data_IF_630174803829
#
_entry.id   IF_630174803829
#
_cell.length_a   1.000
_cell.length_b   1.000
_cell.length_c   1.000
_cell.angle_alpha   90.00
_cell.angle_beta   90.00
_cell.angle_gamma   90.00
#
_symmetry.space_group_name_H-M   'P 1'
#
loop_
_entity.id
_entity.type
_entity.pdbx_description
1 polymer ?
#
# COMPACT_ATOMS: atom_id res chain seq x y z
N UNK A 1 23.91 -2.68 -30.11
CA UNK A 1 24.89 -2.64 -30.86
C UNK A 1 26.53 -2.64 -29.87
N UNK A 2 26.37 -1.53 -29.01
CA UNK A 2 27.34 -1.12 -27.61
C UNK A 2 27.56 -2.20 -26.98
N UNK A 3 26.82 -2.96 -26.38
CA UNK A 3 26.45 -4.15 -25.15
C UNK A 3 27.92 -5.79 -25.66
N UNK A 4 27.79 -5.89 -27.03
CA UNK A 4 28.18 -6.86 -27.14
C UNK A 4 30.20 -6.80 -27.06
N UNK A 5 30.85 -5.35 -27.19
CA UNK A 5 31.82 -5.21 -27.46
C UNK A 5 32.57 -5.02 -25.87
N UNK A 6 31.57 -4.44 -25.00
CA UNK A 6 32.38 -4.77 -23.69
C UNK A 6 32.13 -6.03 -22.82
N UNK A 7 31.42 -7.46 -23.34
CA UNK A 7 31.44 -8.35 -23.22
C UNK A 7 32.17 -9.18 -23.76
N UNK A 8 32.86 -9.11 -24.20
CA UNK A 8 34.15 -9.80 -25.40
C UNK A 8 35.47 -9.20 -24.43
N UNK A 9 35.59 -8.18 -24.25
CA UNK A 9 36.92 -7.75 -23.45
C UNK A 9 36.89 -8.46 -22.18
N UNK A 10 35.83 -8.59 -21.27
CA UNK A 10 35.90 -8.97 -19.95
C UNK A 10 36.56 -10.77 -20.78
N UNK A 11 35.67 -11.33 -21.83
CA UNK A 11 36.08 -12.51 -21.75
C UNK A 11 37.47 -12.43 -21.76
N UNK A 12 38.06 -11.91 -23.26
CA UNK A 12 39.79 -11.55 -23.35
C UNK A 12 40.24 -11.42 -22.29
N UNK A 13 39.99 -10.52 -21.23
CA UNK A 13 40.83 -10.22 -19.83
C UNK A 13 40.64 -11.51 -18.85
N UNK A 14 39.62 -12.34 -18.64
CA UNK A 14 40.03 -13.92 -18.09
C UNK A 14 40.77 -15.00 -18.65
N UNK A 15 40.77 -14.70 -19.96
CA UNK A 15 41.41 -15.91 -20.81
C UNK A 15 42.87 -15.61 -20.33
N UNK A 16 43.42 -14.22 -20.30
CA UNK A 16 44.79 -13.90 -19.93
C UNK A 16 45.14 -14.11 -18.41
N UNK A 17 44.35 -13.98 -17.11
CA UNK A 17 44.71 -14.58 -16.34
C UNK A 17 44.78 -15.76 -15.99
N UNK A 18 44.37 -16.96 -17.20
CA UNK A 18 44.71 -18.10 -16.92
C UNK A 18 46.13 -18.75 -17.77
N UNK A 19 47.17 -18.11 -17.97
CA UNK A 19 48.51 -18.10 -18.56
C UNK A 19 49.51 -17.98 -17.88
N UNK A 20 48.99 -17.94 -16.26
CA UNK A 20 50.12 -17.84 -15.29
C UNK A 20 49.68 -19.16 -14.20
N UNK A 21 50.06 -20.52 -14.29
CA UNK A 21 50.33 -21.56 -13.60
C UNK A 21 51.43 -21.88 -13.62
N UNK A 22 52.79 -21.34 -12.77
CA UNK A 22 53.62 -21.88 -12.61
C UNK A 22 53.70 -23.21 -11.57
N UNK A 23 54.21 -24.52 -11.86
CA UNK A 23 54.12 -25.92 -11.02
C UNK A 23 54.13 -25.79 -9.62
N UNK A 24 53.23 -26.41 -8.87
CA UNK A 24 53.72 -26.43 -7.78
C UNK A 24 52.52 -25.94 -6.68
N UNK A 25 51.41 -26.21 -6.58
CA UNK A 25 50.23 -26.11 -5.76
C UNK A 25 48.89 -26.41 -6.15
N UNK A 26 48.50 -27.57 -5.21
CA UNK A 26 47.40 -28.01 -5.31
C UNK A 26 46.08 -27.55 -5.59
N UNK A 27 45.17 -26.91 -6.43
CA UNK A 27 43.91 -26.62 -7.20
C UNK A 27 43.67 -26.08 -8.08
N UNK A 28 44.32 -26.58 -9.54
CA UNK A 28 44.25 -25.97 -10.60
C UNK A 28 42.48 -26.60 -11.00
N UNK A 29 40.97 -25.82 -11.12
CA UNK A 29 40.29 -26.35 -11.79
C UNK A 29 40.64 -26.41 -13.55
N UNK A 30 40.59 -27.94 -13.53
CA UNK A 30 40.48 -28.66 -15.16
C UNK A 30 39.95 -27.34 -16.01
N UNK A 31 40.57 -26.84 -16.77
CA UNK A 31 40.61 -25.90 -17.94
C UNK A 31 39.15 -26.40 -19.03
N UNK A 32 39.26 -27.51 -19.14
CA UNK A 32 38.49 -28.27 -19.61
C UNK A 32 36.34 -28.05 -18.87
N UNK A 33 36.85 -28.16 -17.79
CA UNK A 33 35.37 -28.25 -16.82
C UNK A 33 34.74 -26.81 -17.00
N UNK A 34 36.23 -25.53 -16.65
CA UNK A 34 35.79 -24.29 -16.78
C UNK A 34 34.90 -23.87 -18.64
N UNK A 35 35.35 -24.44 -19.31
CA UNK A 35 35.02 -23.93 -20.71
C UNK A 35 33.85 -24.99 -21.23
N UNK A 36 33.48 -25.82 -20.21
CA UNK A 36 32.12 -26.38 -20.58
C UNK A 36 31.51 -25.71 -19.69
N UNK A 37 31.63 -25.12 -18.71
CA UNK A 37 30.66 -24.55 -17.38
C UNK A 37 29.96 -22.99 -18.84
N UNK A 38 31.31 -22.80 -19.02
CA UNK A 38 30.51 -21.44 -19.87
C UNK A 38 30.36 -21.69 -21.08
N UNK A 39 30.02 -22.64 -21.60
CA UNK A 39 29.28 -22.66 -22.90
C UNK A 39 28.00 -23.44 -22.31
N UNK A 40 27.50 -24.04 -21.14
CA UNK A 40 26.00 -24.17 -20.80
C UNK A 40 25.85 -23.03 -20.47
N UNK A 41 26.38 -21.90 -19.55
CA UNK A 41 25.86 -20.95 -19.60
C UNK A 41 25.83 -19.96 -20.96
N UNK A 42 26.29 -19.54 -21.80
CA UNK A 42 26.07 -19.09 -22.99
C UNK A 42 25.24 -20.17 -24.01
N UNK A 43 24.74 -21.47 -23.78
CA UNK A 43 23.57 -21.83 -24.08
C UNK A 43 21.97 -21.45 -23.08
N UNK A 44 22.33 -21.25 -21.87
CA UNK A 44 21.24 -20.99 -21.42
C UNK A 44 20.79 -19.32 -21.47
N UNK A 45 21.70 -18.86 -21.89
CA UNK A 45 21.60 -17.20 -21.76
C UNK A 45 20.89 -16.79 -23.26
N UNK A 46 21.39 -17.16 -24.55
CA UNK A 46 20.64 -17.79 -25.44
C UNK A 46 19.36 -17.96 -26.00
N UNK A 47 19.24 -19.04 -24.67
CA UNK A 47 17.75 -19.57 -24.28
C UNK A 47 16.94 -18.76 -23.90
N UNK A 48 17.50 -17.61 -22.87
CA UNK A 48 16.49 -16.59 -22.26
C UNK A 48 16.48 -15.59 -23.32
N UNK A 49 17.04 -15.24 -24.29
CA UNK A 49 17.46 -14.10 -25.42
C UNK A 49 16.43 -14.73 -26.49
N UNK A 50 15.95 -15.66 -26.50
CA UNK A 50 15.14 -16.75 -27.52
C UNK A 50 13.57 -16.57 -26.82
N UNK A 51 13.72 -17.07 -25.66
CA UNK A 51 12.43 -16.86 -24.99
C UNK A 51 11.46 -15.18 -24.69
N UNK A 52 12.78 -14.56 -24.39
CA UNK A 52 12.05 -12.82 -24.37
C UNK A 52 11.25 -12.67 -25.63
N UNK A 53 12.73 -12.67 -26.70
CA UNK A 53 12.25 -12.21 -28.17
C UNK A 53 10.98 -12.72 -28.57
N UNK A 54 10.72 -14.28 -28.05
CA UNK A 54 9.21 -15.00 -28.21
C UNK A 54 7.97 -13.91 -27.78
N UNK A 55 8.18 -13.94 -26.28
CA UNK A 55 7.73 -13.55 -25.27
C UNK A 55 6.65 -11.87 -26.19
N UNK A 56 7.83 -10.95 -26.46
CA UNK A 56 7.90 -10.13 -26.85
C UNK A 56 6.53 -9.75 -28.37
N UNK A 57 7.15 -10.75 -29.21
CA UNK A 57 6.27 -11.46 -30.13
C UNK A 57 4.51 -11.61 -29.94
N UNK A 58 4.64 -12.61 -28.90
CA UNK A 58 3.33 -13.04 -28.33
C UNK A 58 2.54 -12.17 -27.97
N UNK A 59 3.27 -10.93 -26.98
CA UNK A 59 2.79 -9.56 -26.82
C UNK A 59 2.13 -8.26 -27.99
N UNK A 60 2.92 -8.62 -29.03
CA UNK A 60 2.86 -7.87 -29.92
C UNK A 60 1.60 -8.30 -31.19
N UNK A 61 1.23 -10.05 -30.97
CA UNK A 61 0.16 -10.85 -31.65
C UNK A 61 -1.19 -10.55 -30.92
N UNK A 62 -1.05 -10.60 -29.79
CA UNK A 62 -2.20 -10.02 -28.80
C UNK A 62 -2.27 -8.24 -28.70
N UNK A 63 -1.40 -7.58 -28.71
CA UNK A 63 -1.75 -6.28 -28.83
C UNK A 63 -2.45 -5.68 -30.13
N UNK A 64 -2.00 -6.74 -31.33
CA UNK A 64 -3.12 -6.65 -32.43
C UNK A 64 -4.30 -7.39 -32.75
N UNK A 65 -4.42 -8.41 -32.11
CA UNK A 65 -5.59 -8.99 -31.80
C UNK A 65 -6.55 -8.39 -30.97
N UNK A 66 -6.09 -7.53 -30.10
CA UNK A 66 -7.37 -6.66 -29.74
C UNK A 66 -7.34 -5.70 -30.14
N UNK A 67 -6.43 -4.47 -31.26
CA UNK A 67 -6.86 -3.84 -31.91
C UNK A 67 -7.79 -4.21 -32.95
N UNK A 68 -7.72 -5.52 -33.43
CA UNK A 68 -8.51 -5.95 -34.57
C UNK A 68 -10.15 -6.25 -33.97
N UNK A 69 -9.91 -7.26 -32.48
CA UNK A 69 -11.39 -6.88 -31.75
C UNK A 69 -12.01 -5.71 -31.35
N UNK A 70 -11.13 -4.60 -31.39
CA UNK A 70 -11.49 -3.10 -31.10
C UNK A 70 -12.64 -2.68 -32.36
N UNK A 71 -12.10 -3.01 -33.74
CA UNK A 71 -12.03 -2.50 -34.88
C UNK A 71 -13.03 -3.44 -35.85
N UNK A 72 -13.70 -4.29 -34.89
CA UNK A 72 -14.69 -5.52 -35.85
C UNK A 72 -16.29 -5.42 -35.05
N UNK A 73 -16.53 -4.37 -34.40
CA UNK A 73 -17.48 -4.21 -33.84
C UNK A 73 -18.84 -3.85 -35.12
N UNK A 74 -19.71 -5.11 -35.97
CA UNK A 74 -20.89 -4.68 -36.59
C UNK A 74 -21.73 -4.12 -35.84
N UNK A 75 -22.35 -3.08 -36.49
CA UNK A 75 -23.76 -2.64 -36.31
C UNK A 75 -24.58 -3.69 -35.86
N UNK A 76 -25.66 -4.01 -35.65
CA UNK A 76 -26.83 -5.15 -35.78
C UNK A 76 -27.61 -4.59 -34.32
N UNK A 77 -28.91 -4.04 -35.01
CA UNK A 77 -30.42 -3.97 -34.09
C UNK A 77 -30.53 -5.08 -33.65
N UNK A 78 -31.03 -4.22 -32.14
CA UNK A 78 -33.05 -4.88 -31.66
C UNK A 78 -32.58 -6.78 -30.90
N UNK A 79 -33.27 -6.67 -29.67
CA UNK A 79 -34.15 -5.89 -28.60
C UNK A 79 -33.90 -6.46 -27.30
N UNK A 80 -33.12 -5.92 -26.03
CA UNK A 80 -33.41 -6.07 -25.36
C UNK A 80 -33.12 -4.86 -23.86
N UNK A 81 -34.54 -4.32 -23.74
CA UNK A 81 -34.26 -2.81 -23.03
C UNK A 81 -33.61 -2.66 -21.63
N UNK A 82 -32.08 -2.67 -21.81
CA UNK A 82 -31.37 -2.35 -20.47
C UNK A 82 -31.70 -0.82 -20.29
N UNK A 83 -32.27 -0.33 -19.55
CA UNK A 83 -33.06 0.78 -18.98
C UNK A 83 -31.58 1.48 -18.72
N UNK A 84 -31.58 2.63 -19.23
CA UNK A 84 -30.00 3.06 -18.94
C UNK A 84 -30.73 4.85 -18.51
N UNK A 85 -29.72 4.76 -17.37
CA UNK A 85 -29.49 6.12 -16.86
C UNK A 85 -29.11 6.88 -17.86
N UNK A 86 -29.43 8.32 -17.73
CA UNK A 86 -28.63 9.43 -18.74
C UNK A 86 -27.59 9.72 -17.75
N UNK A 87 -26.01 10.07 -18.79
CA UNK A 87 -24.93 10.33 -18.47
C UNK A 87 -24.83 11.44 -17.32
N UNK A 88 -24.59 11.30 -16.01
CA UNK A 88 -24.00 12.28 -15.32
C UNK A 88 -22.95 13.47 -15.94
N UNK A 89 -22.94 14.61 -15.72
CA UNK A 89 -21.44 15.25 -15.66
C UNK A 89 -20.76 15.68 -14.56
N UNK A 90 -19.78 15.83 -14.20
CA UNK A 90 -18.90 16.02 -13.23
C UNK A 90 -19.46 17.65 -12.83
N UNK A 91 -19.73 17.57 -11.85
CA UNK A 91 -20.12 19.30 -10.93
C UNK A 91 -18.92 20.18 -11.37
N UNK A 92 -19.10 21.24 -11.60
CA UNK A 92 -17.83 22.40 -11.71
C UNK A 92 -17.14 21.97 -10.51
N UNK A 93 -15.75 22.35 -10.65
CA UNK A 93 -14.60 22.22 -9.40
C UNK A 93 -15.01 20.77 -8.48
N UNK A 94 -15.39 19.68 -9.07
CA UNK A 94 -15.82 18.75 -8.67
C UNK A 94 -15.09 17.09 -9.15
N UNK A 95 -15.04 16.27 -8.80
CA UNK A 95 -14.71 15.23 -9.62
C UNK A 95 -16.07 13.65 -9.51
N UNK A 96 -16.21 12.95 -10.87
CA UNK A 96 -17.06 12.01 -10.61
C UNK A 96 -16.81 11.07 -10.60
N UNK A 97 -17.15 10.04 -9.87
CA UNK A 97 -16.22 8.57 -10.07
C UNK A 97 -17.87 7.61 -10.28
N UNK A 98 -17.70 6.62 -11.32
CA UNK A 98 -18.55 5.91 -12.11
C UNK A 98 -18.64 6.18 -13.51
N UNK A 99 -18.92 5.26 -14.35
CA UNK A 99 -18.18 5.11 -15.72
C UNK A 99 -20.13 4.52 -16.40
N UNK A 100 -20.29 3.70 -15.88
CA UNK A 100 -21.39 2.62 -15.93
C UNK A 100 -23.20 3.33 -15.62
N UNK A 101 -23.94 3.25 -16.27
CA UNK A 101 -25.25 3.93 -16.58
C UNK A 101 -26.60 2.97 -15.89
N UNK A 102 -26.34 1.70 -15.98
CA UNK A 102 -26.87 0.81 -15.67
C UNK A 102 -28.06 0.33 -14.34
N UNK A 103 -29.43 -0.40 -14.46
CA UNK A 103 -29.86 0.19 -13.34
C UNK A 103 -28.96 -0.72 -12.07
N UNK A 104 -29.14 0.31 -10.81
CA UNK A 104 -28.19 -0.50 -9.89
C UNK A 104 -26.88 -0.19 -9.12
N UNK A 105 -26.25 1.02 -10.51
CA UNK A 105 -24.97 0.96 -10.44
C UNK A 105 -25.43 2.41 -9.62
N UNK A 106 -24.52 2.75 -8.73
CA UNK A 106 -23.93 4.21 -8.37
C UNK A 106 -22.76 5.00 -9.11
N UNK A 107 -23.04 6.52 -8.76
CA UNK A 107 -22.41 7.84 -9.22
C UNK A 107 -22.01 8.43 -8.08
N UNK A 108 -20.44 8.57 -7.60
CA UNK A 108 -20.36 9.45 -6.12
C UNK A 108 -19.89 10.25 -7.19
N UNK A 109 -20.40 11.61 -6.59
CA UNK A 109 -19.15 12.93 -6.41
C UNK A 109 -18.45 13.67 -5.19
N UNK A 110 -17.20 14.42 -5.22
CA UNK A 110 -16.70 14.81 -4.64
C UNK A 110 -16.40 16.44 -5.21
N UNK A 111 -16.24 16.73 -4.59
CA UNK A 111 -15.18 18.62 -4.68
C UNK A 111 -14.17 18.61 -4.46
N UNK A 112 -13.49 19.52 -5.39
CA UNK A 112 -12.18 19.87 -5.56
C UNK A 112 -11.67 20.95 -4.30
N UNK A 113 -10.93 20.99 -3.57
CA UNK A 113 -10.02 21.52 -2.47
C UNK A 113 -11.51 23.05 -2.42
N UNK A 114 -11.53 23.87 -1.35
CA UNK A 114 -12.24 24.60 -1.46
C UNK A 114 -13.58 24.84 -1.81
N UNK A 115 -14.12 23.79 -1.87
CA UNK A 115 -15.42 23.83 -2.35
C UNK A 115 -16.56 22.56 -1.67
N UNK A 116 -17.67 22.85 -1.42
CA UNK A 116 -18.75 21.73 -0.63
C UNK A 116 -19.49 21.46 -1.10
N UNK A 117 -19.89 19.90 -0.90
CA UNK A 117 -21.10 19.66 -1.73
C UNK A 117 -22.29 19.83 -1.81
N UNK A 118 -23.41 20.71 -2.20
CA UNK A 118 -24.17 20.95 -2.06
C UNK A 118 -24.86 20.05 -3.21
N UNK A 119 -26.14 19.11 -2.47
CA UNK A 119 -26.83 17.90 -2.91
C UNK A 119 -26.40 16.69 -2.71
N UNK A 120 -27.13 15.37 -3.42
CA UNK A 120 -26.83 14.21 -3.32
C UNK A 120 -25.13 14.13 -4.03
N UNK A 121 -24.47 13.05 -2.68
CA UNK A 121 -22.95 13.12 -2.96
C UNK A 121 -22.98 11.58 -3.64
N UNK A 122 -24.29 10.80 -3.84
CA UNK A 122 -24.12 9.57 -4.13
C UNK A 122 -25.53 9.19 -4.92
N UNK A 123 -25.16 9.26 -6.38
CA UNK A 123 -26.70 8.76 -7.15
C UNK A 123 -26.73 6.91 -7.59
N UNK A 124 -28.02 6.82 -7.70
CA UNK A 124 -28.06 5.22 -8.07
C UNK A 124 -28.95 5.49 -9.02
N UNK A 125 -28.46 4.49 -9.82
CA UNK A 125 -29.45 4.19 -11.32
C UNK A 125 -30.81 3.76 -11.08
N UNK A 126 -31.91 4.43 -11.23
CA UNK A 126 -33.04 3.45 -10.63
C UNK A 126 -33.98 2.30 -12.14
N UNK A 127 -34.85 1.97 -11.90
CA UNK A 127 -35.40 1.26 -12.44
C UNK A 127 -36.45 2.17 -13.54
N UNK A 128 -36.57 3.09 -12.82
CA UNK A 128 -37.21 4.02 -14.25
C UNK A 128 -36.83 4.67 -14.94
N UNK A 129 -35.09 4.42 -15.37
CA UNK A 129 -34.42 5.13 -16.55
C UNK A 129 -33.99 6.67 -15.51
N UNK A 130 -34.25 6.74 -14.23
CA UNK A 130 -33.94 8.21 -13.52
C UNK A 130 -32.57 7.90 -12.20
N UNK A 131 -32.07 9.12 -11.81
CA UNK A 131 -31.26 8.80 -11.21
C UNK A 131 -31.82 9.56 -9.68
N UNK A 132 -31.70 8.86 -8.85
CA UNK A 132 -32.21 8.79 -7.53
C UNK A 132 -31.40 10.35 -6.84
N UNK A 133 -31.89 10.90 -5.81
CA UNK A 133 -31.55 11.93 -5.04
C UNK A 133 -31.58 13.11 -6.20
N UNK A 134 -30.54 14.52 -5.47
CA UNK A 134 -31.29 15.52 -5.86
C UNK A 134 -29.26 16.34 -6.55
N UNK A 135 -29.52 17.05 -7.88
CA UNK A 135 -27.97 16.98 -8.26
C UNK A 135 -27.00 17.59 -7.59
N UNK A 136 -25.58 17.16 -7.67
CA UNK A 136 -24.76 17.50 -6.59
C UNK A 136 -23.83 18.78 -7.54
N UNK A 137 -23.80 20.10 -6.44
CA UNK A 137 -22.90 21.37 -7.27
C UNK A 137 -22.06 21.45 -5.70
N UNK A 138 -20.95 21.85 -6.83
CA UNK A 138 -19.70 22.25 -5.71
C UNK A 138 -20.16 23.50 -5.70
N UNK A 139 -20.45 24.19 -4.43
CA UNK A 139 -20.27 26.06 -4.14
C UNK A 139 -18.85 26.33 -3.51
N UNK A 140 -18.63 27.41 -3.77
CA UNK A 140 -17.16 28.16 -3.41
C UNK A 140 -17.97 28.15 -1.68
N UNK A 141 -17.08 28.30 -0.62
CA UNK A 141 -17.52 28.12 0.73
C UNK A 141 -17.24 30.03 0.52
N UNK A 142 -18.07 31.10 1.46
CA UNK A 142 -18.23 31.93 1.57
C UNK A 142 -16.38 32.42 1.90
N UNK A 143 -16.28 34.07 1.44
CA UNK A 143 -15.17 34.76 2.26
C UNK A 143 -14.51 34.24 3.49
N UNK A 144 -13.64 33.48 3.78
CA UNK A 144 -13.31 33.13 5.26
C UNK A 144 -12.97 34.22 5.85
N UNK A 145 -12.67 35.69 5.39
CA UNK A 145 -12.58 37.02 6.37
C UNK A 145 -13.80 37.68 6.64
N UNK A 146 -14.92 37.55 6.30
CA UNK A 146 -16.59 37.80 5.86
C UNK A 146 -17.23 37.49 7.98
N UNK A 147 -16.11 36.57 8.70
CA UNK A 147 -16.48 36.20 9.78
C UNK A 147 -15.75 36.77 10.62
N UNK A 148 -15.13 37.95 10.63
CA UNK A 148 -14.21 38.30 11.14
C UNK A 148 -13.25 37.30 12.38
N UNK A 149 -12.46 36.01 12.05
CA UNK A 149 -11.82 34.94 12.31
C UNK A 149 -10.46 35.63 13.26
N UNK A 150 -9.84 36.38 13.25
CA UNK A 150 -8.55 36.93 13.71
C UNK A 150 -8.59 38.03 15.35
N UNK A 151 -8.20 37.88 16.08
CA UNK A 151 -8.70 38.04 17.08
C UNK A 151 -7.43 38.95 17.36
N UNK A 152 -7.78 39.90 18.75
CA UNK A 152 -7.40 40.78 19.22
C UNK A 152 -6.60 41.82 18.10
N UNK A 153 -6.99 42.31 17.18
CA UNK A 153 -6.99 43.46 16.17
C UNK A 153 -6.08 42.89 15.11
N UNK A 154 -5.96 41.52 15.21
CA UNK A 154 -5.58 40.99 14.09
C UNK A 154 -5.94 41.59 12.17
N UNK A 155 -5.00 41.38 11.15
CA UNK A 155 -5.66 42.08 9.63
C UNK A 155 -6.00 41.03 9.50
N UNK A 156 -7.23 40.03 8.69
CA UNK A 156 -7.47 39.12 8.01
C UNK A 156 -7.20 39.08 6.92
N UNK A 157 -6.33 38.36 5.87
CA UNK A 157 -5.84 38.81 4.38
C UNK A 157 -6.54 37.39 3.78
N UNK A 158 -7.06 37.49 2.71
CA UNK A 158 -7.45 36.26 1.83
C UNK A 158 -6.52 35.53 1.59
N UNK A 159 -5.81 34.39 1.30
CA UNK A 159 -4.99 33.59 0.62
C UNK A 159 -5.98 32.53 -0.15
N UNK A 160 -5.60 31.79 -1.14
CA UNK A 160 -6.00 30.65 -2.42
C UNK A 160 -6.47 29.42 -1.65
N UNK A 161 -7.45 29.18 -0.75
CA UNK A 161 -7.78 28.16 0.16
C UNK A 161 -7.53 28.29 1.49
N UNK A 162 -6.92 29.50 1.95
CA UNK A 162 -7.07 29.62 3.18
C UNK A 162 -6.74 31.10 3.79
N UNK A 163 -7.65 31.55 4.66
CA UNK A 163 -7.24 33.14 5.51
C UNK A 163 -5.75 32.96 6.46
N UNK A 164 -5.06 33.91 6.14
CA UNK A 164 -4.22 34.28 6.87
C UNK A 164 -4.05 35.47 7.98
N UNK A 165 -4.09 35.38 9.25
CA UNK A 165 -4.37 36.52 9.93
C UNK A 165 -2.69 36.88 10.24
N UNK A 166 -2.43 38.14 9.62
CA UNK A 166 -1.33 39.00 10.20
C UNK A 166 -1.82 40.09 11.87
N UNK A 167 -1.00 39.33 12.39
CA UNK A 167 -1.26 39.35 14.37
C UNK A 167 0.35 41.21 14.26
N UNK A 168 -0.70 41.98 15.43
CA UNK A 168 0.16 42.81 15.93
C UNK A 168 1.74 42.57 16.65
N UNK A 169 2.34 43.14 16.69
CA UNK A 169 3.82 42.96 17.59
C UNK A 169 3.50 41.99 18.70
N UNK A 170 2.73 42.10 19.58
CA UNK A 170 2.45 41.23 21.11
C UNK A 170 1.33 40.21 20.80
N UNK A 171 0.89 39.70 19.53
CA UNK A 171 0.39 38.44 19.05
C UNK A 171 0.67 37.59 18.59
N UNK A 172 0.31 35.89 18.52
CA UNK A 172 0.44 35.31 17.44
C UNK A 172 -0.26 34.31 17.45
N UNK A 173 -0.33 33.41 16.67
CA UNK A 173 -0.93 31.66 16.17
C UNK A 173 -1.80 32.34 15.15
N UNK A 174 -2.28 31.80 14.32
CA UNK A 174 -3.07 31.07 13.54
C UNK A 174 -4.36 32.33 12.91
N UNK A 175 -5.03 32.40 14.66
CA UNK A 175 -5.94 33.89 14.37
C UNK A 175 -5.79 35.10 15.54
N UNK A 176 -4.42 35.09 15.41
CA UNK A 176 -3.89 35.81 16.70
C UNK A 176 -4.19 36.01 17.94
N UNK A 177 -4.38 34.65 18.73
CA UNK A 177 -4.85 34.42 19.96
C UNK A 177 -3.97 34.01 20.92
N UNK A 178 -2.62 34.26 20.89
CA UNK A 178 -1.73 33.65 21.95
C UNK A 178 -0.80 35.24 21.83
N UNK A 179 -0.84 35.76 22.91
CA UNK A 179 0.10 36.94 23.54
C UNK A 179 1.69 36.62 23.15
N UNK A 180 2.51 37.19 22.22
CA UNK A 180 3.85 36.67 21.72
C UNK A 180 4.86 36.30 23.34
N UNK A 181 4.53 35.26 23.72
CA UNK A 181 5.74 34.86 24.44
C UNK A 181 7.05 35.30 24.15
N UNK A 182 7.91 36.23 24.92
CA UNK A 182 8.96 36.59 25.05
C UNK A 182 9.94 35.72 25.54
N UNK A 183 8.80 35.11 25.99
CA UNK A 183 10.17 33.81 27.23
C UNK A 183 9.91 32.29 26.19
N UNK A 184 11.10 31.83 25.80
CA UNK A 184 10.73 30.05 25.57
C UNK A 184 9.52 29.05 25.95
N UNK A 185 9.09 28.41 25.12
CA UNK A 185 8.32 27.57 26.10
C UNK A 185 8.87 26.64 27.40
N UNK A 186 8.51 26.43 28.44
CA UNK A 186 8.64 25.39 29.47
C UNK A 186 9.99 24.74 29.51
N UNK A 187 9.67 24.00 28.44
CA UNK A 187 10.45 22.49 27.90
C UNK A 187 11.87 23.14 27.20
N UNK A 188 12.00 24.31 26.81
CA UNK A 188 13.06 24.81 27.16
C UNK A 188 14.31 24.90 27.81
N UNK A 189 14.06 24.34 29.18
CA UNK A 189 15.26 24.34 30.34
C UNK A 189 15.64 22.75 30.59
N UNK A 190 16.49 22.91 29.53
CA UNK A 190 17.55 22.16 29.74
C UNK A 190 18.68 22.88 30.02
N UNK A 191 19.72 23.12 30.94
CA UNK A 191 21.38 23.22 30.53
C UNK A 191 21.94 22.83 30.42
N UNK A 192 21.72 21.77 29.48
CA UNK A 192 22.46 20.87 28.94
C UNK A 192 23.47 20.99 28.36
N UNK A 193 24.78 21.15 28.22
CA UNK A 193 25.63 21.67 27.27
C UNK A 193 25.87 21.46 25.93
N UNK A 194 25.45 20.15 25.72
CA UNK A 194 25.27 19.86 24.37
C UNK A 194 23.84 20.06 23.46
N UNK A 195 23.04 20.62 24.23
CA UNK A 195 21.72 21.69 23.60
C UNK A 195 21.94 23.00 23.64
N UNK A 196 22.93 23.79 24.24
CA UNK A 196 23.23 25.11 24.43
C UNK A 196 24.85 25.57 24.59
N UNK A 197 24.74 26.43 23.37
CA UNK A 197 25.90 26.87 23.05
C UNK A 197 26.23 28.55 23.02
N UNK A 198 27.02 28.50 23.03
CA UNK A 198 27.50 30.13 22.78
C UNK A 198 27.65 30.68 21.18
N UNK A 199 26.94 32.28 21.04
CA UNK A 199 27.16 32.62 19.72
C UNK A 199 28.22 33.11 19.00
N UNK A 200 28.74 32.55 17.86
CA UNK A 200 29.73 33.23 17.49
C UNK A 200 29.04 34.85 16.89
N UNK A 201 29.94 35.75 17.67
CA UNK A 201 30.23 36.93 17.64
C UNK A 201 31.50 37.47 16.89
N UNK A 202 30.91 38.56 15.38
CA UNK A 202 31.96 39.00 14.71
C UNK A 202 32.19 40.63 14.92
N UNK A 203 32.55 41.47 14.87
CA UNK A 203 32.91 42.91 14.79
C UNK A 203 32.78 43.33 13.70
N UNK A 204 31.76 43.99 12.89
CA UNK A 204 31.15 44.83 11.52
C UNK A 204 31.18 45.91 11.90
N UNK A 205 31.99 46.95 11.56
CA UNK A 205 31.48 48.40 11.40
C UNK A 205 31.09 48.86 12.57
N UNK A 206 31.83 48.50 14.09
CA UNK A 206 31.53 49.00 15.24
C UNK A 206 30.15 48.13 15.91
N UNK A 207 29.38 47.86 15.18
CA UNK A 207 28.43 46.16 15.43
C UNK A 207 28.87 45.30 15.95
N UNK A 208 28.48 44.68 16.78
CA UNK A 208 28.56 43.39 17.28
C UNK A 208 27.78 42.22 16.87
N UNK A 209 27.70 41.76 15.64
CA UNK A 209 26.94 40.70 15.09
C UNK A 209 27.42 39.74 15.52
N UNK A 210 26.06 38.78 15.89
CA UNK A 210 26.03 37.21 16.92
C UNK A 210 25.04 36.31 15.92
N UNK A 211 25.73 35.04 15.49
CA UNK A 211 24.95 34.33 15.08
C UNK A 211 25.26 33.21 15.60
N UNK A 212 24.23 32.41 15.25
CA UNK A 212 24.17 31.01 15.86
C UNK A 212 24.36 29.89 14.73
N UNK A 213 24.99 28.74 14.97
CA UNK A 213 24.85 27.36 13.66
C UNK A 213 23.68 27.18 13.24
N UNK A 214 23.66 26.21 12.66
CA UNK A 214 22.32 26.02 11.87
C UNK A 214 21.83 24.83 12.45
N UNK A 215 20.51 25.15 12.72
CA UNK A 215 19.86 24.06 13.88
C UNK A 215 19.16 24.40 15.26
N UNK A 216 20.04 26.04 15.34
CA UNK A 216 20.05 27.16 16.52
C UNK A 216 19.48 28.06 16.42
N UNK A 217 18.71 28.10 17.69
CA UNK A 217 18.20 29.69 17.33
C UNK A 217 18.95 30.63 18.59
N UNK A 218 18.65 32.12 18.57
CA UNK A 218 19.08 32.94 19.38
C UNK A 218 17.87 33.13 20.77
N UNK A 219 18.80 32.59 21.61
CA UNK A 219 17.99 33.08 23.07
C UNK A 219 18.70 33.71 23.98
N UNK A 220 17.66 34.50 24.94
CA UNK A 220 18.40 35.76 25.81
C UNK A 220 18.54 37.15 25.62
N UNK A 221 18.93 37.89 26.09
CA UNK A 221 19.11 39.71 25.74
C UNK A 221 20.58 40.21 25.16
N UNK A 222 20.67 40.91 24.89
CA UNK A 222 22.15 41.53 24.36
C UNK A 222 23.31 41.30 25.09
N UNK A 223 23.33 40.75 26.31
CA UNK A 223 24.24 40.71 26.81
C UNK A 223 24.54 39.41 27.60
N UNK A 224 23.52 38.50 27.07
CA UNK A 224 23.85 37.07 27.32
C UNK A 224 22.86 35.99 26.63
N UNK A 225 22.93 36.18 25.05
CA UNK A 225 22.53 35.60 23.97
C UNK A 225 23.34 34.41 24.24
N UNK A 226 22.43 33.33 24.04
CA UNK A 226 22.51 31.86 24.11
C UNK A 226 21.93 31.27 22.85
N UNK A 227 22.90 30.17 21.94
CA UNK A 227 21.98 29.73 20.87
C UNK A 227 21.51 28.36 21.81
N UNK A 228 20.37 27.74 21.27
CA UNK A 228 19.88 26.55 22.05
C UNK A 228 19.33 26.14 20.73
N UNK A 229 19.71 24.82 20.83
CA UNK A 229 19.12 23.63 19.82
C UNK A 229 17.32 24.05 19.38
N UNK A 230 17.06 23.94 18.25
CA UNK A 230 15.99 23.65 17.59
C UNK A 230 15.21 22.03 17.58
N UNK A 231 14.68 21.58 18.61
CA UNK A 231 14.15 20.67 18.31
C UNK A 231 13.02 20.29 17.84
N UNK A 232 13.41 19.70 16.46
CA UNK A 232 12.81 19.56 14.85
C UNK A 232 11.80 18.59 15.44
N UNK A 233 11.98 17.51 16.01
CA UNK A 233 10.74 16.10 16.56
C UNK A 233 9.68 17.32 17.10
N UNK A 234 10.08 18.00 17.74
CA UNK A 234 8.54 18.85 18.92
C UNK A 234 7.85 19.82 17.81
N UNK A 235 8.75 20.43 16.91
CA UNK A 235 8.69 21.44 16.46
C UNK A 235 7.18 21.01 14.79
N UNK A 236 7.80 19.95 14.22
CA UNK A 236 7.15 19.02 13.23
C UNK A 236 5.89 17.81 14.04
N UNK A 237 5.30 17.57 15.05
CA UNK A 237 4.90 16.74 15.74
C UNK A 237 3.48 17.42 15.40
N UNK A 238 3.38 18.44 15.19
CA UNK A 238 1.89 18.71 14.87
C UNK A 238 1.19 18.65 13.26
N UNK A 239 2.40 18.30 12.56
CA UNK A 239 2.11 18.82 10.71
C UNK A 239 2.27 16.94 9.98
N UNK A 240 1.59 16.32 10.85
CA UNK A 240 0.90 14.93 10.41
C UNK A 240 1.82 13.93 10.16
N UNK A 241 3.16 14.10 10.72
CA UNK A 241 3.92 13.13 10.82
C UNK A 241 5.24 13.14 9.30
N UNK A 242 5.22 14.32 8.79
CA UNK A 242 6.01 14.19 7.33
C UNK A 242 7.59 14.27 7.73
N UNK A 243 7.81 14.80 8.81
CA UNK A 243 9.52 14.67 9.09
C UNK A 243 10.11 13.07 9.38
N UNK A 244 9.53 12.46 9.77
CA UNK A 244 9.99 10.95 10.20
C UNK A 244 9.16 9.70 10.23
N UNK A 245 9.41 8.87 9.33
CA UNK A 245 8.10 7.51 9.30
C UNK A 245 7.15 7.13 10.82
N UNK A 246 8.02 6.75 11.65
CA UNK A 246 8.06 6.82 12.61
C UNK A 246 8.51 7.18 14.30
N UNK A 247 10.15 6.98 14.28
CA UNK A 247 10.76 7.74 15.66
C UNK A 247 11.40 8.98 14.83
N UNK A 248 11.27 10.29 15.36
CA UNK A 248 12.32 11.09 15.67
C UNK A 248 12.89 11.42 16.55
N UNK A 249 14.36 11.42 16.39
CA UNK A 249 15.41 11.72 16.99
C UNK A 249 16.22 12.75 17.62
N UNK A 250 15.89 13.76 18.27
CA UNK A 250 16.60 15.05 18.02
C UNK A 250 18.33 15.13 18.28
N UNK A 251 19.09 15.78 17.78
CA UNK A 251 20.20 15.64 18.10
C UNK A 251 21.09 17.14 18.22
N UNK A 252 22.04 17.37 18.74
CA UNK A 252 22.61 18.94 18.67
C UNK A 252 22.26 19.46 17.28
N UNK A 253 21.81 20.16 16.61
CA UNK A 253 21.87 20.99 15.77
C UNK A 253 20.86 20.60 14.20
N UNK A 254 20.01 19.33 14.65
CA UNK A 254 19.75 18.07 14.20
C UNK A 254 19.02 17.54 14.62
N UNK A 255 18.16 16.23 13.46
CA UNK A 255 17.47 15.50 14.02
C UNK A 255 17.94 14.24 13.25
N UNK A 256 17.48 12.95 13.80
CA UNK A 256 18.00 11.64 12.85
C UNK A 256 16.50 10.67 12.94
N UNK A 257 15.53 10.26 12.29
CA UNK A 257 14.47 9.26 11.67
C UNK A 257 15.36 7.89 12.61
N UNK A 258 14.80 7.19 12.89
CA UNK A 258 15.01 5.72 13.65
C UNK A 258 13.36 5.41 13.56
N UNK A 259 14.01 3.79 12.81
CA UNK A 259 12.62 3.21 12.61
C UNK A 259 12.39 1.77 13.98
N UNK A 260 11.92 1.34 14.26
CA UNK A 260 11.22 0.26 15.22
C UNK A 260 11.76 -1.19 14.83
N UNK A 261 11.67 -1.66 15.55
CA UNK A 261 12.52 -3.30 15.80
C UNK A 261 11.87 -4.09 14.48
N UNK A 262 12.84 -4.85 13.72
CA UNK A 262 12.28 -5.52 12.23
C UNK A 262 11.51 -4.95 10.93
N UNK A 263 12.38 -3.45 11.10
CA UNK A 263 12.63 -2.01 10.39
C UNK A 263 13.78 -1.68 9.92
N UNK A 264 13.84 -1.47 9.00
CA UNK A 264 15.36 -0.37 8.62
C UNK A 264 14.77 0.98 7.94
N UNK A 265 15.77 1.75 7.76
CA UNK A 265 16.01 3.30 7.64
C UNK A 265 16.69 3.20 5.60
N UNK A 266 15.49 3.85 5.11
CA UNK A 266 15.89 3.85 3.45
C UNK A 266 16.53 5.07 3.21
N UNK A 267 16.70 4.97 2.31
CA UNK A 267 18.14 5.98 1.93
C UNK A 267 18.15 7.59 1.82
N UNK A 268 16.58 7.76 1.97
CA UNK A 268 15.96 8.84 2.43
C UNK A 268 15.95 9.38 3.55
N UNK A 269 16.68 8.69 4.80
CA UNK A 269 16.67 8.62 6.15
C UNK A 269 16.05 9.11 6.75
N UNK A 270 14.37 8.74 6.34
CA UNK A 270 13.15 9.07 7.01
C UNK A 270 12.17 7.91 6.91
N UNK A 271 12.30 7.33 5.83
CA UNK A 271 11.59 5.91 5.52
C UNK A 271 11.57 4.71 6.00
N UNK A 272 11.03 4.28 6.84
CA UNK A 272 11.20 2.75 7.13
C UNK A 272 10.60 1.60 6.10
N UNK A 273 11.68 0.65 5.78
CA UNK A 273 11.09 -0.61 5.37
C UNK A 273 10.96 -1.69 6.10
N UNK A 274 9.94 -2.14 6.14
CA UNK A 274 10.00 -4.13 6.44
C UNK A 274 11.41 -4.50 6.09
N UNK A 275 11.86 -5.47 7.52
CA UNK A 275 13.04 -6.64 6.63
C UNK A 275 12.29 -7.89 6.71
N UNK A 276 12.50 -8.11 5.57
CA UNK A 276 11.30 -9.19 4.99
C UNK A 276 12.26 -10.73 5.52
N UNK A 277 12.15 -11.03 7.14
CA UNK A 277 13.26 -12.56 7.40
C UNK A 277 12.90 -13.72 6.38
N UNK A 278 11.60 -13.76 5.79
CA UNK A 278 11.46 -15.09 5.20
C UNK A 278 11.95 -15.08 3.94
N UNK A 279 12.75 -13.76 3.12
CA UNK A 279 13.22 -13.62 2.03
C UNK A 279 14.91 -13.82 2.21
N UNK A 280 15.34 -13.13 3.49
CA UNK A 280 16.94 -12.68 4.05
C UNK A 280 16.84 -14.45 4.25
N UNK A 281 16.34 -15.50 4.68
CA UNK A 281 16.47 -16.11 5.43
C UNK A 281 17.42 -16.15 6.76
N UNK A 282 16.62 -15.09 7.15
CA UNK A 282 16.49 -15.04 8.98
C UNK A 282 15.90 -15.26 10.14
N UNK A 283 15.43 -16.17 9.62
CA UNK A 283 13.79 -16.43 10.45
C UNK A 283 14.59 -17.81 11.12
N UNK A 284 13.89 -18.17 12.20
CA UNK A 284 14.12 -19.69 12.91
C UNK A 284 13.37 -20.61 12.99
N UNK A 285 12.35 -20.57 11.52
CA UNK A 285 11.37 -21.58 11.80
C UNK A 285 11.87 -22.96 11.73
N UNK A 286 11.03 -24.11 12.38
CA UNK A 286 11.23 -25.36 12.03
C UNK A 286 11.08 -26.09 10.90
N UNK A 287 11.76 -27.35 10.49
CA UNK A 287 11.70 -27.98 9.84
C UNK A 287 9.79 -28.36 8.89
N UNK A 288 9.72 -28.33 8.07
CA UNK A 288 8.25 -28.17 7.83
C UNK A 288 7.20 -27.38 8.34
N UNK A 289 7.75 -26.03 8.69
CA UNK A 289 6.71 -25.10 8.79
C UNK A 289 6.80 -24.16 7.36
N UNK A 290 5.97 -23.44 6.99
CA UNK A 290 6.49 -22.29 6.21
C UNK A 290 6.08 -20.75 6.62
N UNK A 291 7.36 -20.08 6.72
CA UNK A 291 7.60 -18.75 6.96
C UNK A 291 6.48 -17.98 5.90
N UNK A 292 5.77 -16.83 7.28
CA UNK A 292 4.97 -15.45 6.57
C UNK A 292 5.85 -14.24 7.25
N UNK A 293 5.84 -13.66 5.95
CA UNK A 293 6.77 -12.16 6.58
C UNK A 293 5.25 -11.60 7.28
N UNK A 294 5.60 -10.68 8.70
CA UNK A 294 4.38 -9.35 8.94
C UNK A 294 5.60 -8.62 9.33
N UNK A 295 4.24 -7.52 9.59
CA UNK A 295 5.42 -6.07 9.79
C UNK A 295 5.57 -5.74 11.40
N UNK A 296 6.94 -6.02 10.92
CA UNK A 296 8.20 -6.00 12.22
C UNK A 296 8.77 -7.03 12.36
N UNK A 297 8.23 -8.34 11.60
CA UNK A 297 8.72 -9.87 11.91
C UNK A 297 8.53 -10.70 10.90
N UNK A 298 8.34 -12.12 11.42
CA UNK A 298 7.69 -12.98 10.67
C UNK A 298 7.36 -14.13 11.87
N UNK A 299 6.00 -14.89 11.19
CA UNK A 299 5.68 -16.20 11.66
C UNK A 299 5.76 -17.01 11.47
N UNK A 300 5.99 -18.35 12.02
CA UNK A 300 5.88 -19.92 10.99
C UNK A 300 4.93 -20.52 11.59
N UNK A 301 4.09 -20.51 10.37
CA UNK A 301 2.89 -21.36 10.35
C UNK A 301 2.92 -22.66 9.37
N UNK A 302 2.29 -23.65 10.26
CA UNK A 302 1.96 -24.98 9.54
C UNK A 302 0.61 -25.06 9.88
N UNK A 303 -0.25 -24.90 9.33
CA UNK A 303 -1.82 -25.13 9.07
C UNK A 303 -2.35 -26.58 9.08
N UNK A 304 -2.82 -27.41 9.61
CA UNK A 304 -3.31 -28.36 9.32
C UNK A 304 -4.54 -28.70 8.52
N UNK A 305 -5.21 -29.82 8.11
CA UNK A 305 -6.01 -29.82 7.34
C UNK A 305 -7.19 -29.95 8.30
N UNK A 306 -8.52 -29.47 7.98
CA UNK A 306 -9.81 -29.89 8.94
C UNK A 306 -9.87 -31.20 8.81
N UNK A 307 -9.75 -31.73 10.58
CA UNK A 307 -9.75 -32.91 11.05
C UNK A 307 -11.59 -33.79 10.37
N UNK A 308 -11.09 -35.00 10.44
CA UNK A 308 -12.26 -36.35 10.32
C UNK A 308 -13.51 -35.87 10.96
N UNK A 309 -14.25 -35.54 10.02
CA UNK A 309 -16.16 -35.70 10.42
C UNK A 309 -16.82 -36.42 9.54
N UNK A 310 -16.98 -37.66 10.24
CA UNK A 310 -17.12 -38.55 9.31
C UNK A 310 -16.45 -39.43 8.67
N UNK A 311 -17.09 -39.39 7.25
CA UNK A 311 -16.53 -39.87 6.07
C UNK A 311 -16.06 -38.80 5.25
N UNK A 312 -15.54 -37.92 5.81
CA UNK A 312 -14.84 -36.52 5.22
C UNK A 312 -13.78 -36.39 5.55
N UNK A 313 -12.33 -36.48 4.46
CA UNK A 313 -10.79 -36.42 4.93
C UNK A 313 -10.27 -35.27 3.70
N UNK A 314 -9.32 -34.95 4.29
CA UNK A 314 -8.66 -33.75 3.36
C UNK A 314 -6.93 -34.64 3.61
N UNK A 315 -5.91 -34.27 2.28
CA UNK A 315 -4.93 -34.25 2.10
C UNK A 315 -4.21 -32.87 1.93
N UNK A 316 -3.14 -32.81 2.19
CA UNK A 316 -2.47 -31.54 2.51
C UNK A 316 -1.60 -31.66 0.88
N UNK A 317 -2.18 -30.51 -0.65
CA UNK A 317 -1.95 -30.41 -1.39
C UNK A 317 -0.24 -29.23 -1.69
N UNK A 318 -0.60 -28.31 -0.87
CA UNK A 318 0.81 -27.68 -0.68
C UNK A 318 0.87 -27.17 1.02
N UNK A 319 1.74 -26.77 1.33
CA UNK A 319 1.95 -26.37 2.48
C UNK A 319 1.01 -25.19 3.30
N UNK A 320 -0.11 -24.70 2.56
CA UNK A 320 -0.90 -23.69 2.66
C UNK A 320 -2.67 -24.19 2.07
N UNK A 321 -2.32 -25.40 1.40
CA UNK A 321 -3.65 -25.44 0.74
C UNK A 321 -3.70 -27.12 0.62
N UNK A 322 -5.42 -27.62 1.47
CA UNK A 322 -5.79 -29.07 1.35
C UNK A 322 -7.05 -29.11 0.28
N UNK A 323 -6.70 -30.54 -0.09
CA UNK A 323 -7.87 -30.89 -1.13
C UNK A 323 -8.66 -31.94 -0.30
N UNK A 324 -10.29 -32.06 -0.16
CA UNK A 324 -11.03 -33.06 -0.44
C UNK A 324 -10.72 -34.47 -0.78
N UNK A 325 -10.61 -35.27 -0.66
CA UNK A 325 -10.46 -36.93 -1.25
C UNK A 325 -11.92 -36.91 -2.05
N UNK A 326 -12.02 -37.84 -2.91
CA UNK A 326 -12.54 -38.48 -3.55
C UNK A 326 -14.07 -38.75 -2.49
N UNK A 327 -15.81 -38.56 -2.48
CA UNK A 327 -16.53 -38.55 -1.82
C UNK A 327 -17.44 -39.49 -2.16
N UNK A 328 -18.07 -40.75 -1.64
CA UNK A 328 -18.95 -41.57 -1.87
C UNK A 328 -19.88 -40.93 -2.48
N UNK A 329 -20.68 -41.65 -3.81
CA UNK A 329 -22.17 -41.00 -4.28
C UNK A 329 -23.27 -40.95 -3.25
N UNK A 330 -23.35 -41.85 -1.59
CA UNK A 330 -24.29 -41.79 -1.09
C UNK A 330 -23.54 -40.92 -0.04
N UNK A 331 -22.61 -40.27 -0.01
CA UNK A 331 -22.45 -38.83 1.30
C UNK A 331 -22.77 -37.53 0.72
N UNK A 332 -23.88 -37.50 1.00
CA UNK A 332 -24.49 -35.78 0.39
C UNK A 332 -24.07 -34.96 1.69
N UNK A 333 -23.51 -35.42 2.52
CA UNK A 333 -22.71 -34.25 3.65
C UNK A 333 -21.05 -33.97 2.91
N UNK A 334 -20.31 -35.36 2.50
CA UNK A 334 -19.50 -34.79 1.43
C UNK A 334 -18.67 -34.10 0.11
N UNK A 335 -20.21 -34.08 -0.65
CA UNK A 335 -20.49 -33.20 -1.92
C UNK A 335 -20.60 -32.09 -1.11
N UNK A 336 -21.16 -31.34 0.06
CA UNK A 336 -21.59 -30.39 0.20
C UNK A 336 -20.07 -29.66 0.75
N UNK A 337 -19.54 -30.35 1.56
CA UNK A 337 -18.08 -30.15 2.13
C UNK A 337 -17.39 -28.81 1.15
N UNK A 338 -16.72 -28.20 1.68
CA UNK A 338 -15.39 -27.83 0.79
C UNK A 338 -14.99 -28.63 -0.05
N UNK A 339 -14.09 -28.29 -1.33
CA UNK A 339 -13.74 -29.16 -2.45
C UNK A 339 -12.01 -28.85 -1.86
N UNK A 340 -11.78 -27.59 -2.21
CA UNK A 340 -10.46 -27.03 -1.40
C UNK A 340 -10.39 -26.66 -0.26
N UNK A 341 -9.47 -26.51 0.67
CA UNK A 341 -9.25 -25.32 1.45
C UNK A 341 -8.00 -24.81 1.46
N UNK A 342 -7.82 -23.20 1.47
CA UNK A 342 -6.65 -22.66 1.68
C UNK A 342 -6.62 -21.57 2.54
N UNK A 343 -5.44 -21.40 3.07
CA UNK A 343 -4.66 -20.92 4.31
C UNK A 343 -4.28 -19.30 3.79
N UNK A 344 -4.72 -18.26 3.76
CA UNK A 344 -3.49 -17.07 3.36
C UNK A 344 -3.70 -16.06 4.68
N UNK A 345 -2.14 -15.42 4.76
CA UNK A 345 -2.06 -14.62 5.78
C UNK A 345 -1.54 -12.89 5.39
N UNK A 346 -2.65 -12.50 5.92
CA UNK A 346 -2.33 -10.47 5.38
C UNK A 346 -1.53 -9.90 6.44
N UNK A 347 -0.69 -9.19 6.46
CA UNK A 347 0.29 -8.35 6.95
C UNK A 347 -0.31 -7.33 6.97
N UNK A 348 -1.11 -6.43 7.72
CA UNK A 348 -1.38 -5.30 7.98
C UNK A 348 -1.21 -3.89 8.71
N UNK A 349 -0.98 -2.84 8.84
CA UNK A 349 -0.50 -1.79 9.52
C UNK A 349 -1.80 -1.46 10.70
N UNK A 350 -1.95 -0.94 11.71
CA UNK A 350 -2.69 -0.49 12.81
C UNK A 350 -2.84 1.18 11.87
N UNK A 351 -4.54 1.15 12.17
CA UNK A 351 -5.27 2.07 11.73
C UNK A 351 -5.45 2.65 10.05
N UNK A 352 -5.06 1.35 9.37
CA UNK A 352 -5.30 1.27 7.91
C UNK A 352 -6.72 2.27 7.38
N UNK A 353 -6.43 3.15 6.44
CA UNK A 353 -7.71 3.45 6.21
C UNK A 353 -8.43 2.69 5.61
N UNK A 354 -9.84 3.19 5.81
CA UNK A 354 -10.89 2.20 5.21
C UNK A 354 -11.86 3.08 4.13
N UNK A 355 -12.78 2.26 3.42
CA UNK A 355 -12.62 1.04 3.04
C UNK A 355 -11.28 0.28 2.91
N UNK A 356 -10.65 -0.69 2.40
CA UNK A 356 -9.36 -1.40 2.22
C UNK A 356 -9.83 -2.66 1.15
N UNK A 357 -9.67 -2.98 0.27
CA UNK A 357 -9.55 -4.23 -0.32
C UNK A 357 -8.04 -4.97 0.21
N UNK A 358 -8.77 -6.19 0.75
CA UNK A 358 -7.85 -7.40 1.37
C UNK A 358 -7.28 -8.29 0.47
N UNK A 359 -8.33 -9.10 0.18
CA UNK A 359 -8.51 -10.43 -0.56
C UNK A 359 -9.04 -10.57 -1.96
N UNK A 360 -8.41 -11.00 -2.71
CA UNK A 360 -9.62 -11.25 -4.13
C UNK A 360 -9.35 -12.65 -4.47
N UNK A 361 -10.59 -13.12 -4.34
CA UNK A 361 -11.02 -14.92 -4.83
C UNK A 361 -11.33 -15.09 -6.42
N UNK A 362 -10.99 -16.03 -6.97
CA UNK A 362 -10.96 -15.58 -8.90
C UNK A 362 -11.40 -17.22 -8.83
N UNK A 363 -11.91 -17.93 -9.60
CA UNK A 363 -11.67 -19.09 -10.51
C UNK A 363 -10.67 -18.90 -11.60
N UNK A 364 -9.81 -19.82 -11.58
CA UNK A 364 -8.71 -19.68 -12.70
C UNK A 364 -9.26 -21.23 -13.81
N UNK A 365 -9.96 -20.61 -14.61
CA UNK A 365 -10.24 -21.13 -16.08
C UNK A 365 -9.74 -21.95 -17.06
N UNK A 366 -9.64 -22.81 -16.58
CA UNK A 366 -8.55 -23.95 -17.61
C UNK A 366 -9.06 -23.42 -18.81
N UNK A 367 -7.17 -23.74 -19.66
CA UNK A 367 -7.77 -23.33 -21.43
C UNK A 367 -8.60 -24.39 -22.05
N UNK A 368 -10.01 -23.85 -22.77
CA UNK A 368 -10.63 -24.84 -23.41
C UNK A 368 -11.59 -25.72 -22.72
N UNK A 369 -11.82 -25.14 -21.36
CA UNK A 369 -12.95 -25.26 -20.67
C UNK A 369 -14.22 -24.09 -21.16
N UNK A 370 -15.63 -24.58 -20.83
CA UNK A 370 -16.45 -23.12 -20.28
C UNK A 370 -16.52 -23.48 -19.11
N UNK A 371 -15.81 -21.93 -18.55
CA UNK A 371 -15.72 -22.00 -17.29
C UNK A 371 -17.17 -21.73 -16.62
N UNK A 372 -17.10 -21.63 -14.47
CA UNK A 372 -18.49 -21.63 -14.32
C UNK A 372 -19.02 -20.57 -14.83
N UNK A 373 -20.17 -20.82 -14.97
CA UNK A 373 -21.68 -19.32 -15.05
C UNK A 373 -21.52 -18.47 -14.13
N UNK A 374 -21.32 -19.03 -12.93
CA UNK A 374 -21.60 -17.92 -11.66
C UNK A 374 -20.98 -18.69 -10.53
N UNK A 375 -20.47 -17.35 -9.75
CA UNK A 375 -19.95 -17.72 -8.47
C UNK A 375 -20.78 -16.57 -7.73
N UNK A 376 -20.71 -17.47 -6.38
CA UNK A 376 -21.30 -17.00 -4.98
C UNK A 376 -20.61 -16.91 -4.03
N UNK A 377 -19.71 -15.47 -3.51
CA UNK A 377 -19.01 -15.32 -2.38
C UNK A 377 -20.01 -15.17 -1.07
N UNK A 378 -19.46 -15.66 0.19
CA UNK A 378 -20.45 -15.50 1.08
C UNK A 378 -19.09 -15.58 2.49
N UNK A 379 -19.59 -15.25 3.56
CA UNK A 379 -18.31 -15.10 4.96
C UNK A 379 -18.88 -16.19 5.93
N UNK A 380 -18.06 -17.07 5.92
CA UNK A 380 -19.09 -18.17 6.71
C UNK A 380 -19.14 -17.88 8.18
N UNK A 381 -19.83 -17.26 8.97
CA UNK A 381 -20.41 -16.77 10.04
C UNK A 381 -19.54 -17.65 11.33
N UNK A 382 -18.62 -17.24 11.94
CA UNK A 382 -17.84 -17.60 12.98
C UNK A 382 -17.31 -16.70 13.63
N UNK A 383 -17.46 -15.92 14.48
CA UNK A 383 -16.55 -15.27 15.36
C UNK A 383 -16.60 -13.87 15.46
N UNK A 384 -15.77 -13.38 16.01
CA UNK A 384 -15.65 -11.78 16.41
C UNK A 384 -15.58 -11.27 15.20
N UNK A 385 -14.95 -11.51 13.80
CA UNK A 385 -14.98 -10.77 12.31
C UNK A 385 -16.19 -10.53 11.80
N UNK A 386 -17.97 -10.31 12.70
CA UNK A 386 -18.98 -9.84 12.20
C UNK A 386 -19.15 -8.34 11.68
N UNK A 387 -19.16 -7.55 10.82
CA UNK A 387 -19.37 -6.50 10.39
C UNK A 387 -17.74 -5.78 10.10
N UNK A 388 -16.91 -6.54 10.70
CA UNK A 388 -15.23 -5.81 10.24
C UNK A 388 -15.17 -6.24 9.01
N UNK A 389 -15.78 -7.29 8.43
CA UNK A 389 -15.48 -7.56 6.70
C UNK A 389 -16.72 -7.76 5.85
N UNK A 390 -16.42 -7.17 4.42
CA UNK A 390 -17.48 -7.32 3.67
C UNK A 390 -17.27 -8.12 2.51
N UNK A 391 -17.66 -8.88 2.10
CA UNK A 391 -17.60 -9.60 0.70
C UNK A 391 -18.76 -9.24 -0.22
N UNK A 392 -17.57 -8.50 -1.59
CA UNK A 392 -18.09 -7.96 -2.34
C UNK A 392 -17.86 -8.54 -4.04
N UNK A 393 -19.03 -8.30 -5.11
CA UNK A 393 -18.76 -9.26 -6.16
C UNK A 393 -17.88 -8.12 -7.02
N UNK A 394 -17.27 -8.57 -7.42
CA UNK A 394 -16.60 -7.35 -8.37
C UNK A 394 -16.60 -7.49 -10.12
N UNK A 395 -16.42 -8.71 -10.48
CA UNK A 395 -17.32 -9.38 -12.03
C UNK A 395 -17.75 -10.83 -11.76
N UNK A 396 -18.01 -11.27 -12.48
CA UNK A 396 -19.01 -12.24 -12.47
C UNK A 396 -17.74 -13.67 -12.20
N UNK A 397 -16.67 -13.61 -12.16
CA UNK A 397 -15.78 -14.77 -11.62
C UNK A 397 -15.20 -14.24 -10.50
N UNK A 398 -14.93 -13.47 -9.87
CA UNK A 398 -14.27 -12.36 -8.83
C UNK A 398 -15.01 -11.65 -8.00
N UNK A 399 -14.39 -12.09 -6.27
CA UNK A 399 -15.20 -11.12 -5.35
C UNK A 399 -13.61 -10.77 -4.31
N UNK A 400 -14.29 -9.85 -3.39
CA UNK A 400 -12.81 -9.05 -2.99
C UNK A 400 -13.45 -9.46 -1.93
N UNK A 401 -12.47 -9.18 -0.37
CA UNK A 401 -13.01 -9.40 0.92
C UNK A 401 -12.35 -7.93 1.14
N UNK A 402 -13.57 -7.10 2.05
CA UNK A 402 -13.18 -5.62 2.34
C UNK A 402 -13.14 -5.28 3.75
N UNK A 403 -12.41 -4.89 3.76
CA UNK A 403 -12.45 -4.25 5.78
C UNK A 403 -12.81 -2.99 5.00
N UNK A 404 -14.02 -2.94 6.39
CA UNK A 404 -14.79 -1.54 6.55
C UNK A 404 -14.62 -1.01 7.41
N UNK A 405 -13.87 -1.79 8.74
CA UNK A 405 -13.28 -1.21 10.12
C UNK A 405 -12.56 -0.67 10.61
N UNK A 406 -11.92 0.15 11.14
CA UNK A 406 -10.38 0.40 11.57
C UNK A 406 -10.23 -0.14 12.65
N UNK A 407 -8.97 -1.19 12.25
CA UNK A 407 -8.49 -2.19 13.48
C UNK A 407 -7.20 -1.84 14.03
N UNK A 408 -7.14 -1.75 15.41
CA UNK A 408 -5.72 -1.30 16.51
C UNK A 408 -5.37 -2.57 16.67
N UNK A 409 -3.90 -2.38 16.42
CA UNK A 409 -2.85 -3.71 16.56
C UNK A 409 -2.64 -3.70 18.36
N UNK A 410 -1.61 -4.51 18.35
CA UNK A 410 -1.73 -5.86 17.70
C UNK A 410 -2.70 -6.81 18.26
N UNK A 411 -3.25 -7.40 16.82
CA UNK A 411 -4.49 -8.48 16.62
C UNK A 411 -4.09 -9.04 15.74
N UNK A 412 -4.14 -9.93 16.03
CA UNK A 412 -4.53 -11.41 14.53
C UNK A 412 -6.29 -11.82 14.56
N UNK A 413 -6.44 -11.36 13.72
CA UNK A 413 -8.32 -11.93 13.26
C UNK A 413 -7.79 -12.70 12.15
N UNK A 414 -9.32 -14.03 12.17
CA UNK A 414 -9.15 -15.07 10.91
C UNK A 414 -10.58 -14.78 10.30
N UNK A 415 -10.86 -14.53 9.00
CA UNK A 415 -12.46 -14.82 8.58
C UNK A 415 -11.89 -15.82 7.42
N UNK A 416 -12.88 -16.81 7.45
CA UNK A 416 -13.66 -17.86 6.98
C UNK A 416 -14.55 -17.31 5.64
N UNK A 417 -14.17 -17.22 4.28
CA UNK A 417 -14.18 -17.22 3.17
C UNK A 417 -14.99 -18.03 2.49
N UNK A 418 -15.65 -18.20 1.56
CA UNK A 418 -16.89 -18.97 0.96
C UNK A 418 -16.69 -18.79 -0.37
N UNK A 419 -16.50 -19.40 -1.42
CA UNK A 419 -16.58 -19.56 -2.94
C UNK A 419 -17.24 -20.91 -3.50
N UNK A 420 -18.50 -20.77 -3.72
CA UNK A 420 -19.10 -21.77 -4.80
C UNK A 420 -19.76 -21.29 -5.83
N UNK A 421 -19.23 -22.63 -6.66
CA UNK A 421 -19.29 -22.47 -8.40
C UNK A 421 -20.84 -23.31 -8.39
N UNK A 422 -21.25 -22.66 -9.65
CA UNK A 422 -22.52 -23.17 -10.22
C UNK A 422 -22.37 -23.19 -11.92
N UNK A 423 -22.77 -23.97 -12.45
CA UNK A 423 -22.71 -24.15 -13.83
C UNK A 423 -24.18 -24.71 -14.30
N UNK A 424 -24.02 -24.13 -15.43
CA UNK A 424 -26.03 -24.33 -15.45
C UNK A 424 -27.18 -24.48 -14.51
N UNK A 425 -27.01 -23.30 -13.52
CA UNK A 425 -27.44 -23.56 -12.13
C UNK A 425 -27.27 -24.33 -10.79
N UNK A 426 -26.83 -25.81 -11.54
CA UNK A 426 -26.00 -26.24 -10.85
C UNK A 426 -25.15 -26.22 -9.72
N UNK A 427 -24.91 -26.69 -8.81
CA UNK A 427 -23.95 -26.42 -7.77
C UNK A 427 -23.07 -27.52 -8.17
N UNK A 428 -21.71 -26.88 -8.03
CA UNK A 428 -20.41 -27.96 -8.54
C UNK A 428 -19.62 -28.46 -7.43
N UNK A 429 -19.15 -26.94 -7.03
CA UNK A 429 -17.89 -27.40 -6.14
C UNK A 429 -18.41 -26.09 -4.70
N UNK A 430 -17.66 -26.39 -3.91
CA UNK A 430 -17.27 -25.37 -3.31
C UNK A 430 -15.78 -24.91 -2.36
N UNK A 431 -15.41 -23.95 -2.41
CA UNK A 431 -13.94 -23.32 -1.94
C UNK A 431 -13.94 -22.40 -0.69
N UNK A 432 -13.22 -22.67 0.09
CA UNK A 432 -12.79 -22.38 1.75
C UNK A 432 -11.89 -21.97 1.38
N UNK A 433 -11.12 -20.21 1.97
CA UNK A 433 -10.42 -19.41 1.77
C UNK A 433 -10.42 -18.80 3.29
N UNK A 434 -9.83 -19.49 4.26
CA UNK A 434 -9.35 -19.08 5.50
C UNK A 434 -8.23 -17.62 5.47
N UNK A 435 -8.80 -16.98 5.84
CA UNK A 435 -7.91 -15.49 5.89
C UNK A 435 -7.58 -15.03 7.47
N UNK A 436 -6.07 -15.75 7.51
CA UNK A 436 -5.51 -14.74 8.81
C UNK A 436 -5.48 -13.21 8.40
N UNK A 437 -5.64 -12.27 9.28
CA UNK A 437 -4.99 -11.22 9.06
C UNK A 437 -4.41 -10.53 10.63
N UNK A 438 -3.40 -10.11 10.14
CA UNK A 438 -2.44 -9.94 11.15
C UNK A 438 -1.80 -8.42 11.34
N UNK A 439 -2.56 -7.63 12.21
CA UNK A 439 -2.31 -6.55 12.29
C UNK A 439 -1.03 -6.39 13.44
N UNK A 440 -0.24 -5.23 12.79
CA UNK A 440 1.25 -4.33 13.31
C UNK A 440 0.77 -3.62 14.48
N UNK A 441 1.28 -3.45 15.58
CA UNK A 441 0.73 -2.12 16.30
C UNK A 441 1.45 -1.53 15.79
N UNK A 442 1.79 -0.70 14.93
CA UNK A 442 2.75 0.22 14.11
C UNK A 442 1.57 0.77 13.13
N UNK A 443 1.45 2.16 13.20
CA UNK A 443 0.76 3.35 11.99
C UNK A 443 1.79 3.32 11.05
N UNK A 444 1.53 3.15 9.60
CA UNK A 444 2.23 2.84 8.59
C UNK A 444 1.57 3.98 7.38
#
# INVERSE_FOLDING_TARGET
MTLSHQYRAVLFLSLLALHSCNDGMQGCIDKQRVMSVLRQMEKFLKGQEIRFTEGLRIMKSKLTSLQNSVSKFPQADQSSHSSTCPALEAPTHGKKFGSKYLVGHEVHFTCSSGYHLVGSGTRVCQENGSWSGVSALCKAGSSQCASNPCLNGGTCNEGVNQYKCTCPHKWSGSRCQHQTQTAPPEWSVVNDPEFSRKPRCTKVDQAQHCSCDAGFHMSGTSHSSICQDVNECEVYKTDNGLLCAHICVNIPGSFRCSCPSGYKLLADGRSCEDVDECLTQQHNCSRGTTCVNTGGGFQCVNPECPHLHGNISYVKTSPLQCERNPCSMTSRACHLAPKTVSYHYLSLPSNLQIPATLFRMATATAPGRPGPDSLRFGIVEGGHARGMFVMQRSDRQTGELILVQQLLGPQELSVDVEMAEYLDRNFQAKHLARVHVLISPYKF
#
